data_IF_412550258359
#
_entry.id   IF_412550258359
#
_cell.length_a   1.000
_cell.length_b   1.000
_cell.length_c   1.000
_cell.angle_alpha   90.00
_cell.angle_beta   90.00
_cell.angle_gamma   90.00
#
_symmetry.space_group_name_H-M   'P 1'
#
loop_
_entity.id
_entity.type
_entity.pdbx_description
1 polymer ?
#
# COMPACT_ATOMS: atom_id res chain seq x y z
N UNK A 1 -23.44 -30.87 25.51
CA UNK A 1 -22.52 -29.38 26.01
C UNK A 1 -22.47 -29.03 24.27
N UNK A 2 -22.84 -27.53 23.95
CA UNK A 2 -23.27 -26.76 22.66
C UNK A 2 -21.56 -26.68 22.44
N UNK A 3 -21.24 -27.03 21.98
CA UNK A 3 -19.54 -26.43 21.09
C UNK A 3 -19.35 -25.30 20.99
N UNK A 4 -19.41 -24.13 21.38
CA UNK A 4 -19.65 -23.08 21.05
C UNK A 4 -18.03 -22.63 19.98
N UNK A 5 -18.38 -22.69 18.97
CA UNK A 5 -17.19 -22.89 17.75
C UNK A 5 -16.81 -20.90 18.00
N UNK A 6 -15.53 -20.91 18.74
CA UNK A 6 -15.26 -19.36 18.96
C UNK A 6 -14.15 -19.01 17.17
N UNK A 7 -15.69 -17.44 17.12
CA UNK A 7 -15.14 -17.59 15.53
C UNK A 7 -14.59 -15.62 15.49
N UNK A 8 -13.69 -15.65 14.83
CA UNK A 8 -12.91 -14.16 15.01
C UNK A 8 -14.28 -13.24 14.27
N UNK A 9 -14.75 -11.80 15.32
CA UNK A 9 -15.84 -10.76 15.03
C UNK A 9 -15.53 -10.13 13.76
N UNK A 10 -14.44 -10.01 13.19
CA UNK A 10 -14.23 -9.39 11.85
C UNK A 10 -13.18 -10.54 10.95
N UNK A 11 -14.03 -10.89 9.98
CA UNK A 11 -14.00 -12.03 8.95
C UNK A 11 -13.64 -11.46 7.39
N UNK A 12 -14.06 -10.43 7.24
CA UNK A 12 -14.16 -9.22 5.85
C UNK A 12 -13.18 -8.48 5.76
N UNK A 13 -12.08 -8.28 4.74
CA UNK A 13 -11.63 -7.32 4.67
C UNK A 13 -11.85 -5.53 4.21
N UNK A 14 -13.66 -5.80 3.84
CA UNK A 14 -14.07 -4.56 3.82
C UNK A 14 -14.26 -3.90 5.30
N UNK A 15 -14.61 -4.56 6.12
CA UNK A 15 -14.81 -4.65 7.69
C UNK A 15 -13.55 -3.72 7.70
N UNK A 16 -11.85 -4.04 7.46
CA UNK A 16 -10.90 -3.23 7.71
C UNK A 16 -10.57 -1.84 6.96
N UNK A 17 -11.27 -1.54 5.89
CA UNK A 17 -11.80 -0.29 5.05
C UNK A 17 -12.67 0.56 5.49
N UNK A 18 -13.76 -0.18 6.20
CA UNK A 18 -14.65 0.91 7.17
C UNK A 18 -14.14 1.47 8.22
N UNK A 19 -13.77 0.72 8.97
CA UNK A 19 -12.98 1.10 10.18
C UNK A 19 -11.80 1.88 9.77
N UNK A 20 -11.13 2.48 9.12
CA UNK A 20 -10.07 2.76 8.50
C UNK A 20 -10.69 4.10 7.44
N UNK A 21 -11.92 4.28 7.15
CA UNK A 21 -12.49 5.45 6.69
C UNK A 21 -13.08 6.59 7.93
N UNK A 22 -13.78 5.16 8.64
CA UNK A 22 -13.92 6.01 10.21
C UNK A 22 -13.02 6.66 10.83
N UNK A 23 -12.04 6.02 11.23
CA UNK A 23 -10.79 6.78 11.42
C UNK A 23 -10.24 8.03 11.12
N UNK A 24 -10.71 7.84 9.72
CA UNK A 24 -9.74 9.33 8.31
C UNK A 24 -11.14 10.52 8.87
N UNK A 25 -12.28 9.88 9.36
CA UNK A 25 -13.34 10.76 9.47
C UNK A 25 -12.77 11.94 10.50
N UNK A 26 -12.61 11.20 11.32
CA UNK A 26 -12.08 11.35 13.03
C UNK A 26 -10.53 12.28 12.94
N UNK A 27 -10.02 11.96 12.13
CA UNK A 27 -8.60 12.49 11.76
C UNK A 27 -7.77 11.51 12.88
N UNK A 28 -8.04 10.45 13.07
CA UNK A 28 -7.05 9.74 13.96
C UNK A 28 -6.30 8.67 13.08
N UNK A 29 -6.93 8.49 11.67
CA UNK A 29 -6.14 7.45 10.96
C UNK A 29 -4.18 7.13 10.98
N UNK A 30 -3.61 7.99 11.69
CA UNK A 30 -2.24 7.80 11.85
C UNK A 30 -2.38 7.06 12.97
N UNK A 31 -3.02 7.36 14.54
CA UNK A 31 -3.41 6.26 15.56
C UNK A 31 -3.80 4.87 15.16
N UNK A 32 -4.71 4.97 14.53
CA UNK A 32 -4.99 4.08 14.22
C UNK A 32 -4.08 2.61 13.21
N UNK A 33 -3.82 3.07 12.09
CA UNK A 33 -2.34 2.43 11.71
C UNK A 33 -1.07 2.10 12.47
N UNK A 34 -0.54 3.27 13.81
CA UNK A 34 0.30 3.04 14.05
C UNK A 34 0.04 1.47 15.62
N UNK A 35 -1.27 1.43 15.98
CA UNK A 35 -1.74 0.45 16.49
C UNK A 35 -1.87 -0.72 15.74
N UNK A 36 -2.23 -0.51 14.47
CA UNK A 36 -2.49 -2.18 13.38
C UNK A 36 -1.15 -2.37 12.85
N UNK A 37 -0.36 -1.15 13.04
CA UNK A 37 0.96 -1.85 11.82
C UNK A 37 2.00 -1.65 12.66
N UNK A 38 2.85 -2.40 12.66
CA UNK A 38 4.18 -2.59 13.51
C UNK A 38 4.66 -1.38 12.38
N UNK A 39 6.33 -1.14 13.33
CA UNK A 39 7.27 -0.04 12.44
C UNK A 39 7.94 -0.98 11.33
N UNK A 40 8.38 -1.92 11.03
CA UNK A 40 8.60 -2.82 9.89
C UNK A 40 7.69 -3.11 8.97
N UNK A 41 6.29 -3.49 8.99
CA UNK A 41 5.27 -3.26 8.00
C UNK A 41 4.91 -1.53 7.28
N UNK A 42 5.05 -0.48 8.33
CA UNK A 42 4.72 0.60 8.36
C UNK A 42 6.83 0.99 7.10
N UNK A 43 7.63 0.51 7.37
CA UNK A 43 8.52 0.77 6.28
C UNK A 43 8.13 -0.06 5.13
N UNK A 44 7.89 -1.20 5.35
CA UNK A 44 7.44 -2.14 3.78
C UNK A 44 6.15 -1.35 3.14
N UNK A 45 5.28 -0.70 3.72
CA UNK A 45 4.26 0.09 3.23
C UNK A 45 5.00 1.55 2.26
N UNK A 46 5.62 2.05 3.14
CA UNK A 46 6.47 3.65 2.27
C UNK A 46 7.33 2.84 1.34
N UNK A 47 7.76 1.30 1.21
CA UNK A 47 8.84 1.15 0.47
C UNK A 47 7.80 0.87 -1.36
N UNK A 48 6.49 -0.14 -0.22
CA UNK A 48 6.01 -0.20 -1.74
C UNK A 48 5.46 1.37 -2.77
N UNK A 49 5.01 2.47 -1.70
CA UNK A 49 4.83 3.58 -2.16
C UNK A 49 6.00 3.92 -3.27
N UNK A 50 6.81 3.79 -2.99
CA UNK A 50 8.10 4.46 -3.60
C UNK A 50 8.01 3.11 -4.83
N UNK A 51 7.81 2.15 -4.96
CA UNK A 51 7.78 0.93 -6.02
C UNK A 51 6.96 1.50 -7.08
N UNK A 52 6.20 1.76 -6.85
CA UNK A 52 4.94 2.31 -7.73
C UNK A 52 5.00 3.83 -8.31
N UNK A 53 5.58 4.36 -7.64
CA UNK A 53 6.22 5.84 -7.96
C UNK A 53 6.97 5.55 -9.15
N UNK A 54 8.28 5.10 -8.72
CA UNK A 54 9.07 4.54 -9.63
C UNK A 54 8.26 3.67 -11.08
N UNK A 55 7.83 2.52 -10.80
CA UNK A 55 7.18 2.15 -11.98
C UNK A 55 6.23 2.69 -12.67
N UNK A 56 5.69 3.52 -12.36
CA UNK A 56 4.41 4.57 -13.13
C UNK A 56 5.32 5.77 -13.75
N UNK A 57 6.31 6.43 -13.37
CA UNK A 57 6.86 6.99 -14.09
C UNK A 57 8.11 6.73 -15.24
N UNK A 58 8.09 5.30 -15.06
CA UNK A 58 8.73 4.59 -15.86
C UNK A 58 10.44 4.60 -16.35
N UNK A 59 10.46 5.96 -15.75
CA UNK A 59 12.09 6.56 -15.89
C UNK A 59 12.70 5.43 -15.66
N UNK A 60 13.10 4.95 -14.86
CA UNK A 60 13.99 3.48 -14.38
C UNK A 60 14.01 2.23 -14.73
N UNK A 61 15.07 1.79 -15.15
CA UNK A 61 14.84 0.47 -15.25
C UNK A 61 14.00 -0.73 -13.92
N UNK A 62 13.92 -2.17 -13.77
CA UNK A 62 13.33 -2.65 -12.46
C UNK A 62 14.59 -2.52 -11.55
N UNK A 63 15.96 -2.90 -12.44
CA UNK A 63 17.22 -2.77 -11.75
C UNK A 63 17.98 -1.85 -11.39
N UNK A 64 17.66 -0.36 -11.90
CA UNK A 64 18.05 0.70 -11.06
C UNK A 64 16.84 1.35 -10.16
N UNK A 65 15.71 0.46 -10.00
CA UNK A 65 14.81 0.91 -8.79
C UNK A 65 15.01 0.09 -7.74
N UNK A 66 15.52 -1.08 -8.02
CA UNK A 66 15.72 -2.25 -6.91
C UNK A 66 17.07 -1.87 -5.81
N UNK A 67 18.14 -0.99 -7.08
CA UNK A 67 18.79 -0.57 -6.43
C UNK A 67 19.08 1.06 -5.50
N UNK A 68 18.18 1.71 -5.85
CA UNK A 68 17.53 2.89 -5.21
C UNK A 68 16.97 2.32 -4.18
N UNK A 69 16.16 1.14 -4.17
CA UNK A 69 15.04 1.48 -2.52
C UNK A 69 15.61 0.26 -1.58
N UNK A 70 17.07 -0.31 -2.08
CA UNK A 70 17.20 -1.23 -1.70
C UNK A 70 16.89 -2.86 -1.42
N UNK A 71 15.88 -3.28 -2.06
CA UNK A 71 14.95 -4.21 -2.47
C UNK A 71 15.15 -5.22 -3.26
N UNK A 72 15.29 -5.84 -3.06
CA UNK A 72 15.24 -7.54 -4.14
C UNK A 72 14.45 -6.93 -5.09
N UNK A 73 14.75 -7.46 -7.08
CA UNK A 73 14.07 -7.54 -7.76
C UNK A 73 12.93 -8.09 -8.26
N UNK A 74 12.72 -8.76 -7.64
CA UNK A 74 11.58 -10.01 -6.97
C UNK A 74 10.47 -8.84 -6.89
N UNK A 75 10.41 -8.56 -5.58
CA UNK A 75 9.78 -6.83 -4.96
C UNK A 75 8.86 -5.85 -5.99
N UNK A 76 10.10 -5.63 -6.93
CA UNK A 76 9.62 -4.74 -7.98
C UNK A 76 8.87 -5.38 -9.19
N UNK A 77 9.06 -7.00 -9.40
CA UNK A 77 8.64 -6.96 -10.65
C UNK A 77 7.28 -7.86 -10.19
N UNK A 78 6.57 -8.05 -8.60
CA UNK A 78 5.64 -8.12 -7.90
C UNK A 78 4.79 -6.90 -8.12
N UNK A 79 5.19 -6.17 -7.89
CA UNK A 79 4.86 -4.42 -8.05
C UNK A 79 4.59 -3.90 -9.38
N UNK A 80 5.13 -4.46 -10.13
CA UNK A 80 5.09 -3.61 -11.47
C UNK A 80 3.73 -5.43 -12.00
N UNK A 81 3.73 -6.02 -12.06
CA UNK A 81 2.73 -7.13 -12.21
C UNK A 81 1.26 -7.06 -11.38
N UNK A 82 1.07 -6.36 -10.19
CA UNK A 82 -0.05 -5.76 -9.51
C UNK A 82 -0.28 -4.65 -10.42
N UNK A 83 0.75 -3.63 -10.91
CA UNK A 83 0.34 -2.40 -11.53
C UNK A 83 -0.14 -2.97 -13.32
N UNK A 84 0.10 -3.95 -14.07
CA UNK A 84 -0.33 -4.28 -15.09
C UNK A 84 -1.91 -4.77 -15.00
N UNK A 85 -2.20 -5.46 -13.76
CA UNK A 85 -3.67 -5.73 -13.77
C UNK A 85 -4.80 -4.75 -13.35
N UNK A 86 -4.49 -3.58 -13.38
CA UNK A 86 -5.50 -2.64 -13.61
C UNK A 86 -5.30 -1.82 -14.47
N UNK A 87 -6.47 -1.00 -14.94
CA UNK A 87 -6.52 -0.47 -15.82
C UNK A 87 -6.23 1.21 -16.29
N UNK A 88 -5.62 1.34 -16.96
CA UNK A 88 -5.25 2.74 -17.29
C UNK A 88 -5.64 3.76 -16.56
N UNK A 89 -7.06 3.98 -16.39
CA UNK A 89 -7.57 5.23 -15.66
C UNK A 89 -6.96 4.90 -14.02
N UNK A 90 -6.81 4.32 -13.21
CA UNK A 90 -6.80 3.36 -12.24
C UNK A 90 -5.41 3.76 -12.00
N UNK A 91 -4.23 3.55 -13.00
CA UNK A 91 -2.73 3.78 -13.15
C UNK A 91 -2.84 5.57 -13.19
N UNK A 92 -3.64 6.01 -14.28
CA UNK A 92 -3.56 7.30 -14.64
C UNK A 92 -4.01 8.72 -13.01
N UNK A 93 -4.99 7.95 -11.83
CA UNK A 93 -5.10 8.28 -11.09
C UNK A 93 -4.25 8.27 -10.04
N UNK A 94 -3.70 7.41 -10.13
CA UNK A 94 -2.58 6.89 -8.57
C UNK A 94 -1.10 7.27 -8.98
N UNK A 95 -0.86 7.56 -10.57
CA UNK A 95 -0.10 8.48 -10.67
C UNK A 95 0.19 9.85 -10.63
N UNK A 96 -1.16 10.28 -10.64
CA UNK A 96 -1.40 11.69 -10.18
C UNK A 96 -1.54 12.00 -8.70
N UNK A 97 -2.31 11.24 -8.09
CA UNK A 97 -2.05 11.37 -6.47
C UNK A 97 -0.74 11.07 -5.95
N UNK A 98 0.23 10.47 -6.56
CA UNK A 98 1.78 10.19 -6.01
C UNK A 98 2.55 11.25 -6.62
N UNK A 99 1.87 11.92 -7.69
CA UNK A 99 2.89 13.17 -7.81
C UNK A 99 2.57 14.11 -7.35
N UNK A 100 1.04 14.50 -6.58
CA UNK A 100 0.83 15.21 -6.01
C UNK A 100 1.12 15.73 -4.51
N UNK A 101 1.45 14.51 -3.84
CA UNK A 101 2.04 14.00 -2.64
C UNK A 101 3.54 14.14 -2.47
N UNK A 102 4.09 13.53 -3.25
CA UNK A 102 5.51 13.69 -3.45
C UNK A 102 6.15 15.30 -3.22
N UNK A 103 6.91 15.24 -2.10
CA UNK A 103 7.75 16.01 -0.96
C UNK A 103 8.33 17.05 -2.18
N UNK A 104 8.96 16.53 -3.50
CA UNK A 104 9.99 16.83 -4.13
C UNK A 104 9.08 17.36 -5.60
N UNK A 105 7.50 17.68 -5.29
CA UNK A 105 7.00 18.35 -6.47
C UNK A 105 7.16 19.86 -6.90
#
# INVERSE_FOLDING_TARGET
MSNIQETPEFTEWQQVIDILRQATTEHKDDTLLRLLLTPDERSVLLSRVNILHELLNGERSQRKISELLGVGVATITRGSNELKHHDEDTKAWLSALLKEQSPNA
#
